data_IF_094147633701
#
_entry.id   IF_094147633701
#
_cell.length_a   1.000
_cell.length_b   1.000
_cell.length_c   1.000
_cell.angle_alpha   90.00
_cell.angle_beta   90.00
_cell.angle_gamma   90.00
#
_symmetry.space_group_name_H-M   'P 1'
#
loop_
_entity.id
_entity.type
_entity.pdbx_description
1 polymer ?
#
# COMPACT_ATOMS: atom_id res chain seq x y z
N UNK A 1 -12.31 -17.26 -16.20
CA UNK A 1 -11.60 -15.79 -15.90
C UNK A 1 -12.53 -15.12 -15.33
N UNK A 2 -13.33 -14.30 -16.61
CA UNK A 2 -14.41 -13.42 -16.51
C UNK A 2 -15.53 -13.89 -15.63
N UNK A 3 -16.26 -15.58 -15.14
CA UNK A 3 -16.94 -15.72 -14.18
C UNK A 3 -16.39 -15.38 -12.80
N UNK A 4 -15.03 -15.77 -12.64
CA UNK A 4 -14.65 -15.64 -10.96
C UNK A 4 -14.64 -14.12 -10.84
N UNK A 5 -14.38 -13.40 -11.80
CA UNK A 5 -14.03 -12.00 -11.41
C UNK A 5 -14.86 -10.37 -11.42
N UNK A 6 -16.01 -11.24 -12.07
CA UNK A 6 -17.28 -10.04 -12.16
C UNK A 6 -17.84 -9.71 -10.65
N UNK A 7 -18.27 -10.50 -9.73
CA UNK A 7 -18.30 -10.91 -8.34
C UNK A 7 -17.88 -9.49 -7.46
N UNK A 8 -16.82 -9.88 -7.54
CA UNK A 8 -15.75 -9.19 -6.63
C UNK A 8 -15.46 -7.46 -7.53
N UNK A 9 -15.67 -7.60 -8.86
CA UNK A 9 -15.72 -6.61 -9.86
C UNK A 9 -17.11 -5.56 -9.47
N UNK A 10 -18.62 -6.58 -9.12
CA UNK A 10 -19.21 -5.90 -8.81
C UNK A 10 -19.38 -5.20 -7.25
N UNK A 11 -18.81 -5.99 -6.27
CA UNK A 11 -18.38 -5.50 -5.30
C UNK A 11 -17.64 -4.16 -5.08
N UNK A 12 -16.50 -4.05 -6.33
CA UNK A 12 -15.73 -2.64 -5.94
C UNK A 12 -16.23 -1.93 -6.39
N UNK A 13 -17.53 -2.18 -7.74
CA UNK A 13 -18.47 -0.57 -8.23
C UNK A 13 -19.24 -0.17 -6.79
N UNK A 14 -19.71 -1.16 -6.21
CA UNK A 14 -20.73 -0.90 -5.25
C UNK A 14 -20.12 -0.02 -3.96
N UNK A 15 -18.91 -0.27 -3.55
CA UNK A 15 -18.03 0.41 -2.85
C UNK A 15 -17.89 1.35 -3.46
N UNK A 16 -16.68 1.49 -4.67
CA UNK A 16 -16.49 3.18 -5.42
C UNK A 16 -17.83 4.13 -5.04
N UNK A 17 -18.66 3.48 -5.57
CA UNK A 17 -19.81 4.69 -5.99
C UNK A 17 -20.21 5.68 -4.51
N UNK A 18 -20.39 4.85 -3.52
CA UNK A 18 -20.40 5.71 -1.91
C UNK A 18 -18.93 6.13 -1.67
N UNK A 19 -18.06 5.88 -1.37
CA UNK A 19 -17.00 5.65 -1.07
C UNK A 19 -16.45 7.09 -1.49
N UNK A 20 -16.15 7.24 -2.93
CA UNK A 20 -16.08 8.24 -3.73
C UNK A 20 -16.73 9.60 -3.08
N UNK A 21 -18.27 9.41 -3.26
CA UNK A 21 -18.88 10.58 -2.89
C UNK A 21 -18.50 10.99 -1.10
N UNK A 22 -18.22 10.21 -0.05
CA UNK A 22 -18.11 10.27 1.32
C UNK A 22 -17.04 10.49 1.30
N UNK A 23 -16.21 10.47 0.59
CA UNK A 23 -14.11 10.85 0.37
C UNK A 23 -14.27 12.33 -0.25
N UNK A 24 -15.19 13.05 -0.70
CA UNK A 24 -15.23 14.34 -1.08
C UNK A 24 -15.67 14.88 0.16
N UNK A 25 -16.54 14.27 1.02
CA UNK A 25 -17.20 15.76 2.19
C UNK A 25 -16.04 15.09 2.97
N UNK A 26 -14.88 14.09 3.62
CA UNK A 26 -14.02 13.77 4.36
C UNK A 26 -13.03 14.68 4.02
N UNK A 27 -12.36 14.56 2.76
CA UNK A 27 -11.10 15.69 1.92
C UNK A 27 -11.83 17.09 1.97
N UNK A 28 -12.88 17.48 2.11
CA UNK A 28 -13.33 18.74 2.24
C UNK A 28 -13.68 19.56 4.08
N UNK A 29 -13.85 18.30 4.69
CA UNK A 29 -13.77 18.38 5.95
C UNK A 29 -12.43 18.70 6.69
N UNK A 30 -11.40 18.28 6.00
CA UNK A 30 -9.48 17.97 6.40
C UNK A 30 -9.69 17.05 7.66
N UNK A 31 -11.00 16.03 7.22
CA UNK A 31 -10.77 14.94 8.06
C UNK A 31 -10.52 13.36 7.74
N UNK A 32 -9.00 13.58 7.17
CA UNK A 32 -9.03 11.80 5.95
C UNK A 32 -8.50 10.93 6.90
N UNK A 33 -8.53 10.62 8.03
CA UNK A 33 -7.75 9.58 8.79
C UNK A 33 -9.66 9.17 9.66
N UNK A 34 -10.03 9.89 9.31
CA UNK A 34 -11.96 9.74 10.39
C UNK A 34 -12.53 8.36 10.31
N UNK A 35 -11.91 7.56 8.77
CA UNK A 35 -12.56 6.35 8.35
C UNK A 35 -11.76 5.02 9.35
N UNK A 36 -10.11 5.33 9.08
CA UNK A 36 -9.25 4.37 10.16
C UNK A 36 -9.91 4.55 11.20
N UNK A 37 -9.79 5.44 11.71
CA UNK A 37 -10.69 5.62 13.20
C UNK A 37 -11.61 5.38 13.46
N UNK A 38 -12.72 4.81 12.52
CA UNK A 38 -14.11 4.81 12.63
C UNK A 38 -13.96 3.05 12.73
N UNK A 39 -13.54 2.66 11.95
CA UNK A 39 -13.17 1.11 12.01
C UNK A 39 -12.07 0.74 12.57
N UNK A 40 -11.15 1.27 13.45
CA UNK A 40 -10.28 0.79 14.38
C UNK A 40 -11.35 0.93 15.89
N UNK A 41 -12.55 1.83 16.18
CA UNK A 41 -13.64 1.93 17.02
C UNK A 41 -14.40 0.95 16.61
N UNK A 42 -14.91 0.26 15.30
CA UNK A 42 -15.84 -0.67 14.87
C UNK A 42 -15.27 -2.01 15.66
N UNK A 43 -13.85 -2.01 15.11
CA UNK A 43 -13.26 -3.57 15.31
C UNK A 43 -13.30 -3.88 16.70
N UNK A 44 -12.81 -2.55 17.29
CA UNK A 44 -13.15 -2.81 19.56
C UNK A 44 -14.41 -3.17 19.62
N UNK A 45 -15.52 -2.50 19.21
CA UNK A 45 -16.78 -3.09 19.03
C UNK A 45 -16.58 -4.97 18.69
N UNK A 46 -16.63 -5.08 17.57
CA UNK A 46 -15.97 -6.66 17.41
C UNK A 46 -15.51 -7.37 18.73
N UNK A 47 -14.18 -6.82 19.03
CA UNK A 47 -13.46 -7.61 19.96
C UNK A 47 -14.42 -7.66 21.66
N UNK A 48 -15.30 -6.30 21.25
CA UNK A 48 -16.01 -6.84 22.93
C UNK A 48 -16.87 -7.55 22.44
N UNK A 49 -17.83 -7.83 21.32
CA UNK A 49 -19.01 -8.45 21.19
C UNK A 49 -17.94 -10.26 21.57
N UNK A 50 -16.84 -10.36 21.28
CA UNK A 50 -15.85 -11.78 20.87
C UNK A 50 -15.65 -11.79 22.49
N UNK A 51 -15.77 -11.27 23.72
CA UNK A 51 -15.44 -11.28 25.01
C UNK A 51 -16.76 -11.86 25.42
N UNK A 52 -17.76 -11.08 25.07
CA UNK A 52 -19.40 -11.39 25.31
C UNK A 52 -19.19 -12.68 25.16
N UNK A 53 -18.86 -13.40 24.33
CA UNK A 53 -19.12 -14.68 23.90
C UNK A 53 -19.96 -15.06 22.42
N UNK A 54 -19.80 -13.82 21.92
CA UNK A 54 -20.40 -13.80 20.10
C UNK A 54 -19.14 -14.27 19.66
N UNK A 55 -20.04 -15.23 18.59
CA UNK A 55 -18.65 -15.04 17.37
C UNK A 55 -18.89 -14.15 16.98
N UNK A 56 -17.14 -13.66 15.88
CA UNK A 56 -16.54 -12.21 15.21
C UNK A 56 -17.47 -12.57 14.35
N UNK A 57 -17.46 -13.41 13.34
CA UNK A 57 -18.78 -12.76 12.10
C UNK A 57 -20.35 -13.00 12.84
N UNK A 58 -20.60 -13.13 13.70
CA UNK A 58 -21.86 -12.88 14.23
C UNK A 58 -22.54 -11.57 13.89
N UNK A 59 -24.28 -11.60 13.62
CA UNK A 59 -25.00 -10.19 13.41
C UNK A 59 -24.30 -10.01 15.14
N UNK A 60 -24.52 -10.23 16.11
CA UNK A 60 -24.11 -9.54 17.16
C UNK A 60 -22.95 -8.82 17.08
N UNK A 61 -21.87 -9.58 16.76
CA UNK A 61 -20.36 -8.78 16.44
C UNK A 61 -20.57 -7.16 15.57
N UNK A 62 -21.65 -7.64 14.95
CA UNK A 62 -21.77 -6.77 14.06
C UNK A 62 -22.53 -5.30 14.51
N UNK A 63 -23.53 -5.73 15.39
CA UNK A 63 -24.12 -4.28 15.90
C UNK A 63 -23.72 -3.88 16.87
N UNK A 64 -22.48 -4.70 17.86
CA UNK A 64 -21.75 -4.34 19.02
C UNK A 64 -20.60 -2.96 17.98
N UNK A 65 -20.41 -3.94 16.76
CA UNK A 65 -19.59 -2.57 15.87
C UNK A 65 -19.78 -1.45 15.40
N UNK A 66 -21.16 -1.35 14.81
CA UNK A 66 -21.81 -0.16 14.82
C UNK A 66 -22.56 0.30 16.00
N UNK A 67 -22.79 -0.03 16.80
CA UNK A 67 -22.73 0.90 18.51
C UNK A 67 -21.54 1.31 18.74
N UNK A 68 -20.27 0.85 18.88
CA UNK A 68 -19.39 1.48 19.11
C UNK A 68 -18.78 2.66 18.01
N UNK A 69 -18.79 1.91 16.61
CA UNK A 69 -18.02 3.12 15.58
C UNK A 69 -19.84 4.31 15.75
N UNK A 70 -20.79 4.28 15.91
CA UNK A 70 -21.99 5.59 16.28
C UNK A 70 -21.41 5.70 17.48
N UNK A 71 -20.68 5.61 18.72
CA UNK A 71 -20.19 6.17 19.86
C UNK A 71 -18.79 7.56 19.15
N UNK A 72 -18.24 6.51 18.39
CA UNK A 72 -16.83 7.22 17.69
C UNK A 72 -17.46 8.24 17.08
N UNK A 73 -18.52 8.27 16.06
CA UNK A 73 -19.03 9.32 15.57
C UNK A 73 -19.38 10.45 16.00
N UNK A 74 -20.40 10.23 16.91
CA UNK A 74 -20.77 10.77 17.48
C UNK A 74 -19.34 11.74 18.90
N UNK A 75 -18.49 11.46 19.23
CA UNK A 75 -17.60 11.92 20.04
C UNK A 75 -16.50 12.55 18.51
N UNK A 76 -16.72 12.33 17.56
CA UNK A 76 -16.14 13.16 16.54
C UNK A 76 -17.13 14.46 16.01
N UNK A 77 -18.39 14.47 15.85
CA UNK A 77 -19.55 15.77 15.78
C UNK A 77 -19.19 16.48 16.74
N UNK A 78 -18.82 15.43 17.69
CA UNK A 78 -18.69 16.93 19.26
C UNK A 78 -17.74 17.29 19.23
N UNK A 79 -16.50 16.91 19.13
CA UNK A 79 -15.16 17.48 18.78
C UNK A 79 -14.94 18.43 17.64
N UNK A 80 -15.51 17.70 16.80
CA UNK A 80 -15.32 19.13 15.47
C UNK A 80 -16.16 20.51 16.21
N UNK A 81 -17.36 20.46 16.50
CA UNK A 81 -18.08 21.64 16.86
C UNK A 81 -17.17 22.07 18.14
N UNK A 82 -16.38 21.57 18.77
CA UNK A 82 -15.65 22.33 20.27
C UNK A 82 -14.63 23.42 19.80
N UNK A 83 -14.95 24.87 20.75
CA UNK A 83 -13.52 25.78 20.02
C UNK A 83 -12.61 25.21 20.61
N UNK A 84 -11.79 24.42 19.90
CA UNK A 84 -10.53 23.83 20.67
C UNK A 84 -9.15 24.26 19.27
N UNK A 85 -8.02 24.25 20.67
CA UNK A 85 -6.74 24.59 20.13
C UNK A 85 -6.13 23.33 19.27
N UNK A 86 -6.72 22.10 19.30
CA UNK A 86 -6.40 20.96 18.54
C UNK A 86 -7.16 20.78 17.60
N UNK A 87 -6.27 20.25 16.27
CA UNK A 87 -6.37 20.10 15.06
C UNK A 87 -7.57 18.73 15.35
N UNK A 88 -8.98 18.53 14.82
CA UNK A 88 -9.67 17.13 14.97
C UNK A 88 -9.30 16.01 14.28
N UNK A 89 -8.40 16.33 13.64
CA UNK A 89 -7.46 15.06 12.71
C UNK A 89 -6.23 14.36 13.87
N UNK A 90 -6.01 15.38 14.97
CA UNK A 90 -5.62 14.83 16.08
C UNK A 90 -6.03 14.42 17.34
N UNK A 91 -7.38 14.74 17.29
CA UNK A 91 -8.42 13.60 18.46
C UNK A 91 -8.45 12.32 17.36
N UNK A 92 -9.05 12.74 15.98
CA UNK A 92 -8.87 11.16 15.19
C UNK A 92 -7.94 10.21 15.56
N UNK A 93 -6.92 11.08 15.09
CA UNK A 93 -5.61 9.87 15.31
C UNK A 93 -5.24 8.85 16.62
N UNK A 94 -5.47 9.83 17.98
CA UNK A 94 -5.69 9.44 18.99
C UNK A 94 -6.91 8.40 19.43
N UNK A 95 -7.80 8.53 19.32
CA UNK A 95 -9.07 7.49 18.77
C UNK A 95 -8.87 6.42 17.91
N UNK A 96 -7.98 6.54 17.29
CA UNK A 96 -7.52 5.69 15.97
C UNK A 96 -6.63 4.32 16.97
N UNK A 97 -5.61 5.27 17.40
CA UNK A 97 -4.07 4.48 18.15
C UNK A 97 -4.71 3.88 19.62
N UNK A 98 -5.61 4.58 20.10
CA UNK A 98 -6.20 4.26 21.60
C UNK A 98 -6.60 2.45 21.17
N UNK A 99 -7.46 2.93 20.16
CA UNK A 99 -8.78 1.76 20.34
C UNK A 99 -8.21 0.28 19.09
N UNK A 100 -6.90 0.55 18.44
CA UNK A 100 -6.68 -0.49 17.55
C UNK A 100 -5.57 -0.99 19.05
N UNK A 101 -4.77 -0.16 19.64
CA UNK A 101 -4.13 -0.86 20.80
C UNK A 101 -5.12 -1.22 21.81
N UNK A 102 -6.31 -0.97 21.79
CA UNK A 102 -7.75 -2.14 23.22
C UNK A 102 -7.40 -3.22 22.33
N UNK A 103 -8.09 -3.02 20.97
CA UNK A 103 -8.51 -4.22 20.29
C UNK A 103 -7.38 -5.39 19.86
N UNK A 104 -6.36 -5.37 20.05
CA UNK A 104 -4.78 -5.67 20.39
C UNK A 104 -4.56 -6.16 21.36
N UNK A 105 -5.12 -5.56 22.70
CA UNK A 105 -4.80 -6.35 23.87
C UNK A 105 -5.93 -7.20 23.94
N UNK A 106 -6.87 -7.10 23.66
CA UNK A 106 -7.74 -8.13 24.04
C UNK A 106 -7.74 -9.85 23.19
N UNK A 107 -7.58 -9.11 21.65
CA UNK A 107 -7.17 -10.40 20.87
C UNK A 107 -6.12 -10.92 21.01
N UNK A 108 -4.93 -10.38 21.53
CA UNK A 108 -3.80 -11.21 21.58
C UNK A 108 -3.70 -12.59 22.60
N UNK A 109 -5.01 -12.86 23.33
CA UNK A 109 -5.69 -13.86 24.29
C UNK A 109 -5.97 -14.56 23.69
N UNK A 110 -6.64 -14.79 22.26
CA UNK A 110 -7.35 -15.66 21.08
C UNK A 110 -6.39 -16.25 20.65
N UNK A 111 -6.41 -17.79 20.37
CA UNK A 111 -5.73 -18.80 19.43
C UNK A 111 -5.44 -17.89 18.23
N UNK A 112 -6.79 -17.37 17.46
CA UNK A 112 -7.40 -16.84 15.96
C UNK A 112 -6.65 -14.99 16.26
N UNK A 113 -6.26 -14.78 17.01
CA UNK A 113 -5.87 -13.30 16.98
C UNK A 113 -5.18 -12.81 16.13
N UNK A 114 -4.04 -13.02 15.08
CA UNK A 114 -3.31 -12.92 14.33
C UNK A 114 -4.15 -12.79 13.11
N UNK A 115 -4.98 -14.05 12.63
CA UNK A 115 -5.73 -13.79 11.41
C UNK A 115 -6.91 -12.61 10.95
N UNK A 116 -7.35 -12.69 12.60
CA UNK A 116 -8.56 -11.50 13.22
C UNK A 116 -8.48 -9.97 12.46
N UNK A 117 -6.87 -9.99 12.67
CA UNK A 117 -6.02 -8.85 12.55
C UNK A 117 -6.24 -8.52 11.23
N UNK A 118 -5.32 -9.76 10.66
CA UNK A 118 -5.23 -9.80 9.00
C UNK A 118 -6.40 -9.54 8.19
N UNK A 119 -7.27 -10.05 8.98
CA UNK A 119 -8.67 -10.16 7.73
C UNK A 119 -9.38 -8.68 7.67
N UNK A 120 -9.01 -8.14 9.06
CA UNK A 120 -9.76 -6.33 9.46
C UNK A 120 -8.59 -5.58 8.44
N UNK A 121 -7.71 -5.71 8.08
CA UNK A 121 -6.71 -5.14 7.25
C UNK A 121 -6.55 -5.32 5.84
N UNK A 122 -6.93 -6.74 5.23
CA UNK A 122 -6.98 -6.82 3.84
C UNK A 122 -8.08 -6.91 3.58
N UNK A 123 -9.24 -7.60 4.17
CA UNK A 123 -10.15 -7.83 3.49
C UNK A 123 -10.51 -9.34 3.10
N UNK A 124 -11.14 -10.08 2.12
CA UNK A 124 -11.49 -10.66 1.51
C UNK A 124 -12.52 -10.24 0.43
N UNK A 125 -12.42 -9.96 -0.68
CA UNK A 125 -13.32 -9.16 -1.70
C UNK A 125 -13.49 -10.25 -2.67
N UNK A 126 -12.30 -11.27 -2.79
CA UNK A 126 -12.46 -12.09 -3.64
C UNK A 126 -13.57 -12.95 -3.51
N UNK A 127 -14.44 -13.68 -1.88
CA UNK A 127 -15.01 -14.61 -1.51
C UNK A 127 -16.26 -13.85 -1.73
N UNK A 128 -16.61 -12.78 -1.55
CA UNK A 128 -17.87 -11.92 -1.24
C UNK A 128 -19.00 -12.41 -2.22
N UNK A 129 -19.91 -12.67 -1.15
CA UNK A 129 -21.24 -13.25 -1.89
C UNK A 129 -22.23 -12.51 -2.51
N UNK A 130 -22.73 -12.95 -3.95
CA UNK A 130 -23.98 -11.96 -4.27
C UNK A 130 -24.64 -11.65 -3.18
N UNK A 131 -25.54 -12.29 -2.40
CA UNK A 131 -25.91 -11.96 -1.33
C UNK A 131 -25.53 -10.76 -0.16
N UNK A 132 -24.43 -10.89 0.03
CA UNK A 132 -24.00 -9.40 0.72
C UNK A 132 -23.67 -8.21 0.14
N UNK A 133 -23.38 -8.56 -1.50
CA UNK A 133 -23.39 -7.51 -2.47
C UNK A 133 -24.67 -7.01 -2.06
N UNK A 134 -25.77 -7.64 -2.31
CA UNK A 134 -27.62 -6.93 -2.42
C UNK A 134 -27.53 -6.18 -1.40
N UNK A 135 -27.07 -6.99 0.30
CA UNK A 135 -27.32 -6.11 1.19
C UNK A 135 -26.79 -5.00 1.62
N UNK A 136 -25.61 -4.82 0.91
CA UNK A 136 -24.53 -3.66 1.25
C UNK A 136 -25.14 -2.27 0.51
N UNK A 137 -25.30 -2.84 -1.04
CA UNK A 137 -26.06 -2.13 -2.57
C UNK A 137 -27.51 -1.40 -1.82
N UNK A 138 -28.36 -2.44 -1.22
CA UNK A 138 -29.45 -1.88 -0.92
C UNK A 138 -29.10 -0.72 0.68
N UNK A 139 -28.26 -1.19 1.08
CA UNK A 139 -28.04 -0.45 2.49
C UNK A 139 -27.18 1.16 1.60
N UNK A 140 -26.40 0.92 0.68
CA UNK A 140 -25.85 2.28 0.19
C UNK A 140 -26.70 2.93 -0.60
N UNK A 141 -27.35 2.47 -1.12
CA UNK A 141 -28.27 3.62 -2.38
C UNK A 141 -29.98 4.10 -0.97
N UNK A 142 -30.06 3.32 0.12
CA UNK A 142 -30.99 4.45 1.09
C UNK A 142 -30.07 5.20 1.67
N UNK A 143 -28.68 5.23 1.90
CA UNK A 143 -27.62 6.15 2.82
C UNK A 143 -27.33 7.11 1.34
N UNK A 144 -27.26 6.51 0.19
CA UNK A 144 -27.27 7.41 -0.87
C UNK A 144 -28.22 8.51 -1.06
N UNK A 145 -29.70 7.63 -1.09
CA UNK A 145 -30.42 8.37 -1.13
C UNK A 145 -30.70 9.85 -0.14
N UNK A 146 -30.58 9.34 0.90
CA UNK A 146 -30.53 10.05 2.19
C UNK A 146 -29.85 11.43 2.17
N UNK A 147 -28.52 11.51 1.74
CA UNK A 147 -27.40 12.12 1.40
C UNK A 147 -27.93 13.07 -0.26
N UNK A 148 -28.63 12.20 -0.68
CA UNK A 148 -29.63 12.98 -1.73
C UNK A 148 -30.31 14.30 -1.44
N UNK A 149 -31.05 13.90 -0.30
CA UNK A 149 -32.24 14.71 0.10
C UNK A 149 -31.88 15.81 0.91
N UNK A 150 -30.57 15.57 1.90
CA UNK A 150 -29.74 16.17 2.95
C UNK A 150 -28.54 16.50 2.11
N UNK A 151 -28.65 17.20 0.57
CA UNK A 151 -27.41 17.24 0.33
C UNK A 151 -26.77 18.77 0.22
N UNK A 152 -27.91 19.74 0.71
CA UNK A 152 -27.43 21.21 0.70
C UNK A 152 -26.83 21.54 2.41
N UNK A 153 -27.33 21.49 2.99
CA UNK A 153 -27.31 20.91 4.75
C UNK A 153 -25.82 20.44 4.93
N UNK A 154 -25.53 19.16 3.95
CA UNK A 154 -24.32 18.35 4.06
C UNK A 154 -23.10 19.23 3.53
N UNK A 155 -22.96 19.83 2.01
CA UNK A 155 -22.65 20.58 1.53
C UNK A 155 -22.23 21.87 1.55
N UNK A 156 -23.11 22.46 2.11
CA UNK A 156 -22.36 23.56 3.16
C UNK A 156 -21.69 23.49 4.38
N UNK A 157 -21.98 23.08 4.94
CA UNK A 157 -20.92 22.92 6.60
C UNK A 157 -19.96 21.51 6.51
N UNK A 158 -19.59 21.21 5.15
CA UNK A 158 -18.49 20.43 4.87
C UNK A 158 -17.51 21.39 3.99
N UNK A 159 -18.02 22.59 2.94
CA UNK A 159 -17.32 23.51 2.48
C UNK A 159 -17.15 25.22 3.11
N UNK A 160 -18.10 24.86 3.62
CA UNK A 160 -18.49 26.47 4.71
C UNK A 160 -18.83 26.48 6.17
N UNK A 161 -18.27 26.06 6.99
CA UNK A 161 -18.97 25.88 8.53
C UNK A 161 -19.23 26.91 8.89
N UNK A 162 -18.52 28.15 8.77
CA UNK A 162 -18.96 29.07 9.41
C UNK A 162 -20.21 29.74 8.78
N UNK A 163 -19.95 29.97 7.26
CA UNK A 163 -20.95 30.65 6.76
C UNK A 163 -22.35 29.57 6.99
N UNK A 164 -22.37 27.94 7.80
CA UNK A 164 -23.50 27.64 7.54
C UNK A 164 -24.00 28.03 8.76
N UNK A 165 -23.20 28.26 9.83
CA UNK A 165 -23.66 28.82 11.14
C UNK A 165 -24.16 30.14 11.18
N UNK A 166 -23.97 31.30 10.09
CA UNK A 166 -24.24 32.18 10.05
C UNK A 166 -25.71 32.32 9.30
N UNK A 167 -25.71 31.14 8.71
CA UNK A 167 -27.37 30.94 8.05
C UNK A 167 -28.21 30.30 8.80
N UNK A 168 -28.01 30.03 10.33
CA UNK A 168 -29.01 29.64 11.57
C UNK A 168 -28.58 27.99 11.26
N UNK A 169 -27.75 27.45 10.52
CA UNK A 169 -27.94 25.72 10.02
C UNK A 169 -27.85 25.07 11.49
N UNK A 170 -28.19 24.14 12.33
CA UNK A 170 -27.46 23.35 13.56
C UNK A 170 -26.54 23.06 13.02
N UNK A 171 -25.00 22.68 12.85
CA UNK A 171 -23.84 22.62 12.68
C UNK A 171 -23.56 21.18 13.26
N UNK A 172 -24.02 21.11 14.11
CA UNK A 172 -23.38 20.12 15.52
C UNK A 172 -24.59 19.09 14.93
N UNK A 173 -25.82 18.74 14.61
CA UNK A 173 -26.55 18.10 14.00
C UNK A 173 -26.58 17.41 12.91
N UNK A 174 -25.87 18.58 11.99
CA UNK A 174 -25.61 17.74 10.51
C UNK A 174 -23.89 16.70 10.19
N UNK A 175 -23.79 17.67 11.24
CA UNK A 175 -22.03 16.66 11.55
C UNK A 175 -21.91 15.51 12.22
N UNK A 176 -23.34 15.17 13.02
CA UNK A 176 -23.48 13.97 13.84
C UNK A 176 -24.18 13.48 12.87
N UNK A 177 -25.36 14.15 12.03
CA UNK A 177 -25.42 12.90 10.83
C UNK A 177 -24.80 12.37 9.70
N UNK A 178 -23.77 12.84 9.09
CA UNK A 178 -22.65 12.86 8.37
C UNK A 178 -22.11 11.73 9.18
N UNK A 179 -21.21 11.92 10.44
CA UNK A 179 -20.67 10.91 10.67
C UNK A 179 -21.13 9.55 11.18
N UNK A 180 -22.86 9.42 11.48
CA UNK A 180 -23.39 8.20 11.99
C UNK A 180 -23.50 7.54 10.72
N UNK A 181 -24.03 8.23 9.18
CA UNK A 181 -24.26 7.57 8.03
C UNK A 181 -23.17 7.09 7.54
N UNK A 182 -21.64 7.92 7.53
CA UNK A 182 -20.16 7.87 7.36
C UNK A 182 -19.67 6.18 8.18
N UNK A 183 -19.90 6.14 9.44
CA UNK A 183 -19.51 4.69 10.39
C UNK A 183 -20.36 4.06 9.88
N UNK A 184 -21.85 3.84 9.79
CA UNK A 184 -22.57 2.71 9.26
C UNK A 184 -21.78 2.18 7.31
N UNK A 185 -21.26 3.12 6.83
CA UNK A 185 -21.02 2.73 5.50
C UNK A 185 -19.88 2.32 5.90
N UNK A 186 -18.67 2.36 7.15
CA UNK A 186 -17.50 1.86 7.00
C UNK A 186 -17.11 0.76 7.39
N UNK A 187 -18.31 0.60 8.18
CA UNK A 187 -18.26 -0.64 9.77
C UNK A 187 -18.61 -1.72 8.41
N UNK A 188 -19.48 -1.05 7.89
CA UNK A 188 -20.28 -2.30 7.02
C UNK A 188 -19.35 -2.64 5.20
N UNK A 189 -18.42 -1.46 4.86
CA UNK A 189 -17.26 -1.78 3.69
C UNK A 189 -16.11 -2.64 4.45
N UNK A 190 -15.87 -2.29 5.90
CA UNK A 190 -14.64 -2.90 6.04
C UNK A 190 -14.63 -4.46 6.48
N UNK A 191 -16.03 -4.85 6.85
CA UNK A 191 -16.07 -6.14 6.61
C UNK A 191 -16.22 -7.07 5.64
N UNK A 192 -16.23 -6.54 4.39
CA UNK A 192 -15.68 -7.03 3.52
C UNK A 192 -14.97 -6.83 2.58
N UNK A 193 -14.24 -5.71 2.48
CA UNK A 193 -13.25 -4.99 1.93
C UNK A 193 -11.72 -4.54 2.91
N UNK A 194 -11.81 -4.97 4.08
CA UNK A 194 -11.14 -4.38 4.82
C UNK A 194 -10.59 -2.73 4.94
N UNK A 195 -9.82 -2.47 6.05
CA UNK A 195 -9.87 -0.98 6.27
C UNK A 195 -8.70 -0.35 5.57
N UNK A 196 -7.83 -1.19 4.81
CA UNK A 196 -6.62 -0.32 3.81
C UNK A 196 -7.54 -0.41 2.43
N UNK A 197 -8.38 -1.38 1.78
CA UNK A 197 -8.72 -1.08 0.56
C UNK A 197 -10.02 0.23 0.42
N UNK A 198 -10.66 -0.11 1.63
CA UNK A 198 -12.13 1.18 2.16
C UNK A 198 -11.69 3.12 1.97
N UNK A 199 -10.34 2.66 3.11
CA UNK A 199 -9.26 4.07 2.58
C UNK A 199 -9.01 4.28 1.60
N UNK A 200 -8.80 3.52 0.96
CA UNK A 200 -8.07 3.57 -0.83
C UNK A 200 -9.28 4.24 -2.01
N UNK A 201 -10.30 3.50 -1.21
CA UNK A 201 -11.83 4.00 -2.08
C UNK A 201 -12.10 5.18 -1.84
N UNK A 202 -12.29 5.63 -0.62
CA UNK A 202 -12.26 7.17 0.01
C UNK A 202 -11.56 8.09 -0.42
N UNK A 203 -10.28 7.66 -0.94
CA UNK A 203 -9.43 8.98 -0.51
C UNK A 203 -8.60 9.41 -1.83
N UNK A 204 -8.18 8.11 -2.77
CA UNK A 204 -7.73 8.18 -3.42
C UNK A 204 -8.58 8.41 -4.97
N UNK A 205 -9.13 8.16 -5.34
CA UNK A 205 -10.24 8.83 -6.16
C UNK A 205 -10.86 10.08 -6.15
N UNK A 206 -10.51 10.59 -4.69
CA UNK A 206 -11.48 11.65 -4.39
C UNK A 206 -10.42 13.07 -4.40
N UNK A 207 -9.27 12.58 -3.95
CA UNK A 207 -8.13 13.21 -4.40
C UNK A 207 -7.89 14.09 -5.59
N UNK A 208 -7.87 12.53 -6.91
CA UNK A 208 -7.04 13.12 -7.91
C UNK A 208 -8.19 13.53 -8.90
N UNK A 209 -9.58 13.58 -8.31
CA UNK A 209 -10.82 14.05 -8.73
C UNK A 209 -10.72 15.40 -8.42
N UNK A 210 -9.89 15.36 -7.13
CA UNK A 210 -9.62 17.45 -6.51
C UNK A 210 -8.78 17.72 -7.73
N UNK A 211 -8.05 17.50 -7.55
CA UNK A 211 -6.38 17.70 -8.37
C UNK A 211 -6.78 18.09 -9.45
N UNK A 212 -7.73 17.23 -10.29
CA UNK A 212 -8.22 17.24 -11.90
C UNK A 212 -9.49 18.03 -12.25
N UNK A 213 -10.28 18.22 -11.33
CA UNK A 213 -11.52 19.24 -11.42
C UNK A 213 -12.03 20.04 -10.30
N UNK A 214 -12.65 20.81 -10.63
CA UNK A 214 -12.75 21.94 -9.54
C UNK A 214 -14.49 22.21 -9.77
N UNK A 215 -15.29 21.27 -10.33
CA UNK A 215 -17.00 20.96 -10.06
C UNK A 215 -17.16 20.05 -9.14
N UNK A 216 -17.89 20.15 -8.12
CA UNK A 216 -18.56 18.50 -7.37
C UNK A 216 -18.61 17.59 -7.85
N UNK A 217 -19.63 17.72 -9.71
CA UNK A 217 -19.86 16.91 -10.42
C UNK A 217 -18.83 16.04 -10.86
N UNK A 218 -17.71 16.89 -11.49
CA UNK A 218 -16.64 16.43 -12.17
C UNK A 218 -15.60 15.38 -11.17
N UNK A 219 -15.84 15.96 -9.85
CA UNK A 219 -14.84 15.37 -8.90
C UNK A 219 -15.15 13.91 -8.96
N UNK A 220 -16.94 13.82 -8.78
CA UNK A 220 -17.50 12.63 -8.46
C UNK A 220 -17.50 11.90 -9.38
N UNK A 221 -17.98 11.94 -10.71
CA UNK A 221 -18.04 11.11 -12.03
C UNK A 221 -16.48 10.89 -12.45
N UNK A 222 -15.07 11.31 -12.32
CA UNK A 222 -13.95 10.63 -12.01
C UNK A 222 -13.65 9.76 -11.41
N UNK A 223 -13.84 10.33 -10.36
CA UNK A 223 -13.15 9.07 -9.46
C UNK A 223 -14.53 8.06 -9.04
N UNK A 224 -15.38 7.77 -9.77
CA UNK A 224 -16.03 6.12 -9.88
C UNK A 224 -15.19 5.94 -11.33
N UNK A 225 -14.71 6.81 -12.34
CA UNK A 225 -14.52 6.26 -13.76
C UNK A 225 -13.31 5.58 -13.01
N UNK A 226 -12.24 6.36 -12.24
CA UNK A 226 -11.31 5.74 -11.64
C UNK A 226 -11.31 4.53 -10.70
N UNK A 227 -12.18 4.78 -9.75
CA UNK A 227 -12.46 3.64 -9.04
C UNK A 227 -12.89 2.48 -9.88
N UNK A 228 -13.39 2.00 -10.72
CA UNK A 228 -13.91 1.22 -11.12
C UNK A 228 -12.73 0.99 -12.21
N UNK A 229 -12.31 1.62 -13.26
CA UNK A 229 -10.61 1.34 -13.70
C UNK A 229 -9.77 0.47 -13.04
N UNK A 230 -9.22 1.15 -12.14
CA UNK A 230 -8.25 0.81 -10.72
C UNK A 230 -8.72 -0.68 -10.32
N UNK A 231 -9.88 -0.81 -10.50
CA UNK A 231 -10.37 -2.42 -9.58
C UNK A 231 -10.19 -3.33 -10.75
N UNK A 232 -10.99 -3.32 -11.62
CA UNK A 232 -10.69 -3.89 -12.94
C UNK A 232 -9.11 -3.62 -13.52
N UNK A 233 -7.61 -3.35 -13.06
CA UNK A 233 -6.62 -3.67 -13.37
C UNK A 233 -5.96 -3.90 -11.74
N UNK A 234 -6.63 -3.77 -10.66
CA UNK A 234 -5.86 -4.51 -9.24
C UNK A 234 -6.88 -6.33 -9.43
N UNK A 235 -7.87 -6.05 -9.93
CA UNK A 235 -8.39 -7.70 -10.13
C UNK A 235 -7.62 -8.55 -10.63
N UNK A 236 -7.36 -8.09 -12.00
CA UNK A 236 -6.80 -8.56 -13.04
C UNK A 236 -5.28 -8.56 -12.78
N UNK A 237 -4.66 -7.43 -11.99
CA UNK A 237 -3.31 -7.82 -11.56
C UNK A 237 -3.22 -8.91 -10.36
N UNK A 238 -4.12 -9.19 -9.52
CA UNK A 238 -4.33 -10.48 -8.50
C UNK A 238 -4.67 -11.61 -8.91
N UNK A 239 -5.61 -11.68 -10.09
CA UNK A 239 -5.49 -13.00 -10.78
C UNK A 239 -4.24 -13.55 -11.71
N UNK A 240 -3.47 -12.23 -12.39
CA UNK A 240 -1.94 -12.96 -12.98
C UNK A 240 -1.23 -13.33 -12.22
N UNK A 241 -0.95 -12.82 -11.10
CA UNK A 241 0.13 -12.91 -10.14
C UNK A 241 -0.03 -13.75 -8.56
N UNK A 242 -1.60 -14.00 -8.58
CA UNK A 242 -1.99 -14.96 -7.69
C UNK A 242 -1.29 -13.89 -6.52
N UNK A 243 -1.93 -12.64 -6.23
CA UNK A 243 -1.86 -11.90 -5.09
C UNK A 243 -3.12 -11.37 -4.14
N UNK A 244 -2.92 -11.25 -3.06
CA UNK A 244 -4.31 -10.91 -2.01
C UNK A 244 -4.97 -9.82 -3.05
N UNK A 245 -6.24 -10.17 -3.02
CA UNK A 245 -6.98 -9.30 -4.27
C UNK A 245 -7.01 -7.79 -3.54
N UNK A 246 -7.03 -7.55 -2.51
CA UNK A 246 -7.36 -6.43 -1.55
C UNK A 246 -6.16 -5.91 -1.76
N UNK A 247 -5.20 -6.14 -0.86
CA UNK A 247 -3.44 -5.36 -0.84
C UNK A 247 -3.36 -5.51 -2.93
N UNK A 248 -3.55 -5.68 -3.45
CA UNK A 248 -3.29 -5.73 -5.20
C UNK A 248 -4.07 -4.15 -5.61
N UNK A 249 -5.52 -3.99 -5.24
CA UNK A 249 -6.28 -3.21 -5.54
C UNK A 249 -5.76 -1.94 -4.92
N UNK A 250 -5.17 -1.82 -3.68
CA UNK A 250 -4.55 -0.56 -3.20
C UNK A 250 -3.49 -0.49 -3.77
N UNK A 251 -2.40 -1.25 -4.11
CA UNK A 251 -1.04 -0.93 -4.90
C UNK A 251 -1.55 -0.43 -5.95
N UNK A 252 -2.63 -0.81 -6.78
CA UNK A 252 -2.74 0.07 -8.00
C UNK A 252 -3.40 1.01 -7.72
N UNK A 253 -4.15 1.49 -6.61
CA UNK A 253 -4.69 2.67 -6.30
C UNK A 253 -3.05 3.99 -5.82
N UNK A 254 -2.50 3.19 -5.65
CA UNK A 254 -1.03 4.20 -5.21
C UNK A 254 -0.05 4.37 -5.59
N UNK A 255 0.13 3.26 -7.11
CA UNK A 255 0.17 3.28 -8.46
C UNK A 255 -0.05 4.67 -9.11
N UNK A 256 -1.51 4.33 -9.01
CA UNK A 256 -2.20 5.59 -10.09
C UNK A 256 -1.56 6.97 -9.45
N UNK A 257 -1.94 6.91 -8.12
CA UNK A 257 -1.57 8.37 -7.22
C UNK A 257 -0.02 9.01 -7.49
N UNK A 258 0.89 7.51 -7.21
CA UNK A 258 2.12 8.02 -7.86
C UNK A 258 2.52 8.63 -9.24
N UNK A 259 1.82 7.94 -10.19
CA UNK A 259 1.77 8.82 -11.80
C UNK A 259 1.26 9.28 -11.86
N UNK A 260 0.07 10.10 -10.88
CA UNK A 260 -0.82 11.58 -11.16
C UNK A 260 0.15 12.68 -10.62
N UNK A 261 1.13 12.36 -9.17
CA UNK A 261 1.97 12.98 -8.77
C UNK A 261 3.23 12.92 -9.73
N UNK A 262 3.65 11.98 -10.28
CA UNK A 262 5.15 12.57 -10.95
C UNK A 262 4.75 13.42 -12.30
N UNK A 263 3.16 12.82 -13.14
CA UNK A 263 2.99 13.98 -14.23
C UNK A 263 3.21 14.93 -13.76
N UNK A 264 2.30 15.67 -12.67
CA UNK A 264 2.27 17.17 -12.22
C UNK A 264 3.73 17.30 -11.75
N UNK A 265 5.11 16.96 -11.29
CA UNK A 265 5.98 16.66 -10.77
C UNK A 265 6.98 17.29 -11.94
N UNK A 266 6.68 16.43 -13.18
CA UNK A 266 7.13 16.71 -14.28
C UNK A 266 6.78 17.80 -15.42
N UNK A 267 5.39 18.35 -14.80
CA UNK A 267 5.15 19.13 -15.71
C UNK A 267 5.14 20.34 -15.29
N UNK A 268 5.28 20.63 -14.12
CA UNK A 268 5.78 21.78 -12.92
C UNK A 268 7.45 21.68 -13.19
N UNK A 269 8.06 21.03 -14.01
CA UNK A 269 9.60 20.65 -13.86
C UNK A 269 9.66 21.35 -15.06
N UNK A 270 8.96 21.44 -16.07
CA UNK A 270 9.27 21.39 -17.54
C UNK A 270 8.96 22.84 -17.82
N UNK A 271 7.44 23.58 -16.99
CA UNK A 271 6.81 24.69 -16.57
C UNK A 271 8.53 25.37 -16.05
N UNK A 272 9.21 25.36 -15.10
CA UNK A 272 9.90 25.70 -14.14
C UNK A 272 11.04 26.15 -14.41
N UNK A 273 11.38 25.56 -16.34
CA UNK A 273 13.01 26.14 -16.54
C UNK A 273 13.76 26.13 -15.89
N UNK A 274 14.71 26.74 -15.49
CA UNK A 274 16.11 26.48 -15.25
C UNK A 274 16.13 26.29 -13.75
N UNK A 275 14.80 26.92 -12.78
CA UNK A 275 14.97 26.31 -11.33
C UNK A 275 14.47 25.05 -10.93
N UNK A 276 13.67 24.49 -11.81
CA UNK A 276 13.84 23.56 -12.37
C UNK A 276 14.41 22.24 -12.10
N UNK A 277 15.48 23.12 -13.38
CA UNK A 277 16.29 22.18 -13.50
C UNK A 277 17.65 21.68 -12.63
N UNK A 278 17.94 22.90 -11.87
CA UNK A 278 18.70 23.34 -10.66
C UNK A 278 18.07 22.22 -9.33
N UNK A 279 17.14 22.30 -8.95
CA UNK A 279 16.41 21.74 -7.72
C UNK A 279 16.63 19.99 -8.36
N UNK A 280 16.43 19.71 -9.85
CA UNK A 280 16.31 18.37 -10.23
C UNK A 280 17.97 17.33 -10.01
N UNK A 281 19.01 18.48 -10.36
CA UNK A 281 20.28 18.18 -10.34
C UNK A 281 20.96 18.08 -9.03
N UNK A 282 20.36 19.01 -8.22
CA UNK A 282 20.28 18.98 -6.56
C UNK A 282 19.78 17.74 -6.13
N UNK A 283 18.99 17.17 -6.40
CA UNK A 283 18.07 16.16 -5.96
C UNK A 283 18.97 14.93 -6.75
N UNK A 284 19.47 14.75 -7.74
CA UNK A 284 20.46 13.98 -8.42
C UNK A 284 21.66 13.64 -7.75
N UNK A 285 22.28 14.97 -7.24
CA UNK A 285 23.52 14.88 -6.78
C UNK A 285 23.41 14.38 -5.10
N UNK A 286 22.45 14.58 -4.67
CA UNK A 286 22.23 14.22 -2.99
C UNK A 286 21.76 12.52 -3.49
N UNK A 287 21.12 12.06 -4.54
CA UNK A 287 20.80 10.65 -4.67
C UNK A 287 22.38 9.59 -4.73
N UNK A 288 22.85 10.18 -5.61
CA UNK A 288 24.40 10.15 -5.73
C UNK A 288 24.96 9.94 -4.57
N UNK A 289 25.10 10.73 -4.01
CA UNK A 289 25.88 11.48 -2.07
C UNK A 289 25.22 9.78 -1.42
N UNK A 290 24.31 10.14 -1.33
CA UNK A 290 23.56 8.91 -0.58
C UNK A 290 23.79 7.57 -0.93
N UNK A 291 23.74 7.14 -2.19
CA UNK A 291 24.21 5.77 -2.42
C UNK A 291 25.78 5.26 -2.53
N UNK A 292 26.68 6.74 -2.55
CA UNK A 292 28.36 6.70 -2.04
C UNK A 292 28.65 6.33 -0.77
N UNK A 293 27.47 7.00 0.44
CA UNK A 293 27.96 6.97 1.52
C UNK A 293 26.70 5.88 2.21
N UNK A 294 26.11 5.19 1.83
CA UNK A 294 25.55 3.82 2.11
C UNK A 294 26.82 2.86 1.85
N UNK A 295 27.00 2.85 0.70
CA UNK A 295 27.85 1.94 0.29
C UNK A 295 29.31 1.98 1.01
N UNK A 296 29.51 3.67 1.48
CA UNK A 296 30.71 3.70 2.07
C UNK A 296 30.86 3.38 3.42
N UNK A 297 29.26 3.18 4.29
CA UNK A 297 29.41 3.00 5.64
C UNK A 297 28.82 1.48 5.71
N UNK A 298 28.36 0.87 4.81
CA UNK A 298 27.71 -0.23 4.96
C UNK A 298 27.89 -1.13 3.93
N UNK A 299 28.96 -1.76 3.29
CA UNK A 299 29.50 -2.05 1.96
C UNK A 299 28.34 -3.77 2.38
N UNK A 300 28.27 -4.38 3.23
CA UNK A 300 27.62 -5.35 3.42
C UNK A 300 25.83 -5.64 3.70
N UNK A 301 25.36 -4.24 3.23
CA UNK A 301 24.00 -4.30 3.15
C UNK A 301 23.82 -3.86 1.40
N UNK A 302 22.55 -4.97 0.82
CA UNK A 302 22.18 -5.26 0.24
C UNK A 302 21.82 -3.84 -1.15
N UNK A 303 22.23 -3.36 -2.29
CA UNK A 303 22.63 -1.79 -2.74
C UNK A 303 22.17 -2.64 -4.14
N UNK A 304 20.21 -2.40 -4.03
CA UNK A 304 19.93 -2.54 -5.82
C UNK A 304 20.51 -1.84 -6.98
N UNK A 305 21.13 -0.72 -6.54
CA UNK A 305 21.54 0.09 -7.55
C UNK A 305 22.70 -0.67 -8.02
N UNK A 306 23.61 -1.28 -7.01
CA UNK A 306 24.97 -1.77 -7.86
C UNK A 306 24.56 -3.36 -7.90
N UNK A 307 23.61 -3.85 -7.39
CA UNK A 307 23.49 -5.38 -7.78
C UNK A 307 23.12 -5.24 -9.18
N UNK A 308 22.18 -4.59 -9.53
CA UNK A 308 21.74 -3.78 -10.86
C UNK A 308 22.82 -3.80 -12.15
N UNK A 309 23.83 -3.15 -11.59
CA UNK A 309 24.58 -2.76 -12.52
C UNK A 309 25.90 -4.20 -12.59
N UNK A 310 26.04 -4.90 -11.36
CA UNK A 310 26.59 -5.97 -11.18
C UNK A 310 26.06 -7.13 -12.19
N UNK A 311 24.90 -7.27 -12.36
CA UNK A 311 23.83 -8.10 -12.95
C UNK A 311 24.24 -8.27 -14.57
N UNK A 312 24.58 -6.91 -14.89
CA UNK A 312 24.62 -6.51 -16.08
C UNK A 312 25.75 -6.35 -16.60
N UNK A 313 26.89 -6.15 -15.83
CA UNK A 313 28.35 -5.90 -16.39
C UNK A 313 29.29 -6.65 -14.77
N UNK A 314 29.17 -8.29 -15.16
CA UNK A 314 29.99 -8.55 -14.38
C UNK A 314 31.49 -7.97 -13.97
N UNK A 315 32.13 -7.91 -14.62
CA UNK A 315 33.06 -7.23 -14.92
C UNK A 315 33.69 -5.65 -13.89
N UNK A 316 32.58 -5.51 -13.21
CA UNK A 316 31.88 -4.40 -12.23
C UNK A 316 32.78 -5.14 -10.83
N UNK A 317 32.20 -6.46 -10.58
CA UNK A 317 32.41 -7.52 -9.52
C UNK A 317 34.13 -7.71 -9.54
N UNK A 318 34.01 -7.99 -10.22
CA UNK A 318 35.30 -9.13 -10.90
C UNK A 318 36.57 -8.09 -11.07
N UNK A 319 36.44 -6.71 -10.93
CA UNK A 319 37.41 -5.78 -10.48
C UNK A 319 38.36 -5.20 -9.46
N UNK A 320 37.43 -6.20 -8.72
CA UNK A 320 37.65 -5.54 -7.36
C UNK A 320 38.24 -7.16 -6.59
N UNK A 321 38.46 -8.02 -7.41
CA UNK A 321 38.90 -9.56 -6.79
C UNK A 321 40.18 -9.84 -6.94
N UNK A 322 41.23 -10.38 -6.00
CA UNK A 322 42.32 -10.69 -6.40
C UNK A 322 42.17 -11.67 -7.00
N UNK A 323 43.40 -11.87 -8.05
CA UNK A 323 43.68 -13.18 -9.00
C UNK A 323 43.29 -14.54 -8.63
N UNK A 324 43.66 -15.00 -7.66
CA UNK A 324 43.01 -16.09 -7.12
C UNK A 324 41.64 -16.12 -6.33
N UNK A 325 41.05 -15.15 -6.47
CA UNK A 325 39.38 -14.65 -5.88
C UNK A 325 38.60 -14.69 -7.32
N UNK A 326 39.27 -14.36 -8.13
CA UNK A 326 39.27 -14.41 -9.60
C UNK A 326 38.58 -15.70 -10.41
N UNK A 327 39.79 -16.44 -9.94
CA UNK A 327 39.88 -18.08 -10.10
C UNK A 327 38.28 -18.85 -9.55
N UNK A 328 38.10 -18.55 -8.16
CA UNK A 328 37.67 -19.29 -7.44
C UNK A 328 36.19 -18.59 -7.69
N UNK A 329 35.98 -17.49 -8.12
CA UNK A 329 34.41 -17.03 -8.72
C UNK A 329 34.02 -17.64 -10.47
N UNK A 330 35.12 -17.78 -11.12
CA UNK A 330 34.98 -18.69 -12.88
C UNK A 330 34.63 -19.76 -12.26
N UNK A 331 35.01 -20.47 -11.16
CA UNK A 331 34.77 -22.26 -10.96
C UNK A 331 33.78 -22.38 -10.65
N UNK A 332 33.59 -21.04 -9.67
CA UNK A 332 31.98 -21.56 -8.94
C UNK A 332 30.84 -21.11 -10.15
N UNK A 333 31.06 -20.33 -11.02
CA UNK A 333 30.11 -19.61 -11.82
C UNK A 333 29.89 -20.80 -12.85
N UNK A 334 30.99 -21.37 -13.31
CA UNK A 334 30.55 -22.33 -14.36
C UNK A 334 30.65 -23.33 -13.70
N UNK A 335 30.87 -24.04 -12.16
CA UNK A 335 30.02 -25.11 -11.68
C UNK A 335 28.49 -24.88 -11.91
N UNK A 336 27.93 -23.64 -11.01
CA UNK A 336 26.46 -23.52 -11.00
C UNK A 336 25.98 -23.73 -12.51
N UNK A 337 26.67 -22.86 -13.76
CA UNK A 337 25.86 -23.12 -15.40
C UNK A 337 26.17 -24.26 -15.69
N UNK A 338 27.63 -25.50 -15.06
CA UNK A 338 27.05 -27.03 -15.90
C UNK A 338 25.93 -27.41 -15.63
N UNK A 339 25.97 -27.18 -13.65
CA UNK A 339 24.58 -28.11 -13.20
C UNK A 339 23.13 -27.45 -13.33
N UNK A 340 23.14 -26.07 -14.33
CA UNK A 340 21.59 -25.79 -14.10
C UNK A 340 20.84 -26.11 -15.01
N UNK A 341 21.06 -26.42 -16.36
CA UNK A 341 20.30 -27.35 -17.01
C UNK A 341 19.66 -29.42 -16.87
N UNK A 342 20.44 -29.55 -16.28
CA UNK A 342 20.23 -31.24 -15.74
C UNK A 342 19.60 -30.67 -14.42
N UNK A 343 20.01 -29.89 -13.14
CA UNK A 343 19.07 -29.98 -12.17
C UNK A 343 17.64 -29.07 -12.90
N UNK A 344 17.37 -28.21 -13.82
CA UNK A 344 15.85 -27.91 -14.18
C UNK A 344 15.12 -29.56 -14.86
N UNK A 345 16.34 -30.44 -15.59
CA UNK A 345 15.41 -31.35 -15.88
C UNK A 345 15.41 -32.66 -14.91
N UNK A 346 15.63 -32.87 -13.75
CA UNK A 346 15.56 -33.33 -13.10
C UNK A 346 14.34 -32.91 -12.22
N UNK A 347 14.25 -31.58 -11.77
CA UNK A 347 13.27 -31.28 -10.92
C UNK A 347 12.05 -31.64 -11.78
N UNK A 348 11.78 -30.60 -13.07
CA UNK A 348 10.95 -31.22 -13.83
C UNK A 348 10.60 -32.61 -13.69
N UNK A 349 11.23 -33.93 -13.67
CA UNK A 349 11.04 -35.34 -13.54
C UNK A 349 10.36 -35.60 -12.27
N UNK A 350 10.89 -34.96 -11.06
CA UNK A 350 10.24 -35.21 -9.91
C UNK A 350 8.92 -35.00 -9.27
N UNK A 351 8.56 -33.67 -10.06
CA UNK A 351 7.46 -32.93 -10.03
C UNK A 351 6.33 -33.63 -11.06
N UNK A 352 6.57 -33.95 -12.30
CA UNK A 352 5.89 -34.67 -12.63
C UNK A 352 5.40 -36.20 -12.32
N UNK A 353 6.48 -36.65 -11.44
CA UNK A 353 6.46 -38.15 -10.71
C UNK A 353 5.08 -37.71 -9.86
N UNK A 354 5.57 -36.47 -8.62
CA UNK A 354 5.12 -36.27 -7.63
C UNK A 354 3.39 -36.43 -8.06
N UNK A 355 2.90 -35.30 -9.10
CA UNK A 355 1.35 -34.85 -10.07
C UNK A 355 1.04 -36.08 -10.65
N UNK A 356 1.91 -37.29 -10.80
CA UNK A 356 1.26 -38.92 -11.20
C UNK A 356 1.12 -38.52 -12.99
N UNK A 357 1.84 -37.19 -13.60
CA UNK A 357 2.00 -37.62 -14.97
C UNK A 357 3.15 -38.28 -15.37
N UNK A 358 4.07 -38.95 -14.59
CA UNK A 358 5.00 -39.98 -15.11
C UNK A 358 5.49 -40.72 -13.78
N UNK A 359 5.76 -42.08 -14.52
CA UNK A 359 5.86 -42.70 -13.45
C UNK A 359 7.08 -43.63 -13.54
N UNK A 360 7.98 -43.50 -12.19
CA UNK A 360 9.32 -43.89 -12.04
C UNK A 360 9.13 -45.24 -10.67
N UNK A 361 10.18 -46.44 -10.77
CA UNK A 361 9.63 -47.03 -9.64
C UNK A 361 10.39 -46.64 -8.10
N UNK A 362 10.21 -46.96 -7.15
CA UNK A 362 10.26 -46.88 -5.76
C UNK A 362 11.74 -46.25 -6.05
N UNK A 363 12.72 -47.31 -5.71
CA UNK A 363 13.68 -47.54 -6.11
C UNK A 363 14.79 -46.53 -7.00
N UNK A 364 14.44 -46.08 -8.16
CA UNK A 364 14.54 -44.57 -8.86
C UNK A 364 14.56 -43.40 -8.25
N UNK A 365 12.66 -43.26 -7.61
CA UNK A 365 12.64 -42.04 -6.98
C UNK A 365 13.53 -42.14 -5.75
N UNK A 366 13.94 -42.87 -5.26
CA UNK A 366 14.79 -42.63 -3.80
C UNK A 366 15.83 -42.04 -4.78
N UNK A 367 16.58 -42.91 -5.18
CA UNK A 367 18.14 -42.19 -6.21
C UNK A 367 17.66 -40.77 -6.52
N UNK A 368 16.57 -40.45 -7.36
CA UNK A 368 16.62 -39.12 -7.82
C UNK A 368 16.77 -37.94 -6.61
N UNK A 369 15.86 -38.34 -5.70
CA UNK A 369 15.93 -37.39 -4.26
C UNK A 369 16.89 -37.39 -3.50
N UNK A 370 18.18 -38.62 -3.89
CA UNK A 370 19.49 -38.45 -2.68
C UNK A 370 20.29 -37.78 -4.07
N UNK A 371 19.93 -37.96 -5.33
CA UNK A 371 21.06 -37.25 -5.91
C UNK A 371 20.76 -35.54 -5.98
N UNK A 372 19.80 -35.41 -6.22
CA UNK A 372 19.17 -33.82 -6.05
C UNK A 372 19.59 -33.33 -4.61
N UNK A 373 19.31 -33.86 -3.52
CA UNK A 373 20.11 -33.11 -2.41
C UNK A 373 21.55 -33.20 -2.24
N UNK A 374 22.11 -33.70 -3.05
CA UNK A 374 23.16 -33.65 -2.59
C UNK A 374 23.80 -33.11 -3.94
N UNK A 375 23.10 -32.96 -4.94
CA UNK A 375 23.51 -31.71 -5.96
C UNK A 375 23.35 -30.67 -5.31
N UNK A 376 21.66 -30.21 -4.48
CA UNK A 376 21.46 -29.21 -3.54
C UNK A 376 22.44 -28.62 -2.62
N UNK A 377 23.30 -29.31 -1.77
CA UNK A 377 24.54 -29.02 -1.13
C UNK A 377 25.47 -28.53 -1.95
N UNK A 378 26.01 -29.59 -2.98
CA UNK A 378 27.26 -28.72 -4.07
C UNK A 378 27.05 -26.86 -4.26
N UNK A 379 25.22 -27.13 -4.99
CA UNK A 379 25.13 -25.78 -5.42
C UNK A 379 24.60 -24.48 -4.21
N UNK A 380 24.49 -25.33 -3.17
CA UNK A 380 24.33 -24.27 -1.88
C UNK A 380 26.12 -23.67 -1.47
N UNK A 381 27.24 -24.35 -1.68
CA UNK A 381 28.54 -24.58 -1.49
C UNK A 381 28.78 -23.36 -2.78
N UNK A 382 28.47 -23.18 -3.53
CA UNK A 382 29.14 -22.75 -5.11
C UNK A 382 28.49 -21.45 -4.78
N UNK A 383 27.15 -21.36 -4.43
CA UNK A 383 26.21 -20.11 -3.97
C UNK A 383 27.18 -19.10 -2.95
N UNK A 384 26.89 -19.84 -1.52
CA UNK A 384 27.99 -19.48 -0.36
C UNK A 384 29.89 -19.26 -0.50
N UNK A 385 29.95 -19.23 -1.78
CA UNK A 385 31.32 -18.86 -2.08
C UNK A 385 31.23 -17.91 -2.88
N UNK A 386 30.34 -17.77 -3.65
CA UNK A 386 30.04 -16.37 -4.44
C UNK A 386 29.81 -15.06 -3.46
N UNK A 387 28.83 -15.62 -2.65
CA UNK A 387 27.99 -14.34 -1.40
C UNK A 387 29.03 -14.24 -0.66
N UNK A 388 30.38 -15.08 -0.23
CA UNK A 388 31.57 -14.34 0.27
C UNK A 388 32.46 -13.48 -0.52
N UNK A 389 32.81 -14.00 -2.06
CA UNK A 389 33.61 -13.41 -3.14
C UNK A 389 32.73 -11.97 -3.06
N UNK A 390 31.45 -11.73 -3.47
CA UNK A 390 31.32 -10.33 -3.07
C UNK A 390 30.93 -9.63 -2.03
N UNK A 391 30.69 -10.07 -0.97
CA UNK A 391 31.20 -9.49 -0.07
C UNK A 391 32.31 -8.72 0.68
N UNK A 392 33.47 -9.52 -0.20
CA UNK A 392 35.37 -8.72 -0.28
C UNK A 392 35.03 -7.82 -1.25
N UNK A 393 34.36 -8.22 -2.44
CA UNK A 393 34.23 -7.20 -3.46
C UNK A 393 33.84 -5.80 -2.25
N UNK A 394 32.65 -5.78 -2.09
CA UNK A 394 31.52 -5.07 -1.82
C UNK A 394 32.50 -4.28 -0.71
N UNK A 395 33.35 -4.60 0.09
CA UNK A 395 34.59 -4.10 1.30
C UNK A 395 35.57 -3.01 0.48
N UNK A 396 36.07 -3.56 -0.75
CA UNK A 396 36.89 -2.83 -1.22
C UNK A 396 36.59 -2.06 -2.32
N UNK A 397 34.76 -1.49 -2.89
CA UNK A 397 34.26 -1.16 -3.75
C UNK A 397 33.75 -0.25 -2.48
N UNK A 398 33.49 -0.19 -1.21
CA UNK A 398 33.42 1.16 -0.43
C UNK A 398 34.23 2.28 -0.52
N UNK A 399 35.64 1.89 -0.87
CA UNK A 399 36.66 3.14 -0.84
C UNK A 399 36.63 3.54 -2.43
N UNK A 400 36.85 2.45 -3.32
CA UNK A 400 36.95 2.98 -4.65
C UNK A 400 35.94 3.40 -5.25
N UNK A 401 34.60 3.48 -5.34
CA UNK A 401 33.28 3.36 -5.59
C UNK A 401 32.46 4.18 -4.74
N UNK A 402 32.15 3.64 -3.44
CA UNK A 402 31.37 5.12 -2.51
C UNK A 402 31.93 6.09 -2.24
N UNK A 403 33.13 6.07 -1.61
CA UNK A 403 33.72 7.69 -1.37
C UNK A 403 33.75 8.61 -2.51
N UNK A 404 34.30 8.08 -3.64
CA UNK A 404 33.78 9.14 -4.66
C UNK A 404 32.49 9.48 -5.27
N UNK A 405 31.30 8.65 -5.18
CA UNK A 405 30.29 8.67 -5.32
C UNK A 405 29.44 9.82 -4.42
N UNK A 406 30.29 9.80 -2.83
CA UNK A 406 29.68 10.50 -1.85
C UNK A 406 30.30 11.61 -2.10
N UNK A 407 31.70 12.33 -2.90
CA UNK A 407 32.32 13.39 -3.25
C UNK A 407 32.12 14.25 -3.85
N UNK A 408 31.80 13.06 -5.40
CA UNK A 408 31.43 13.47 -6.26
C UNK A 408 29.88 14.09 -6.46
N UNK A 409 29.15 13.68 -5.64
CA UNK A 409 28.01 13.94 -5.77
C UNK A 409 27.32 15.32 -4.76
N UNK A 410 27.85 15.17 -3.62
CA UNK A 410 28.28 16.48 -2.51
C UNK A 410 28.53 17.59 -2.83
N UNK A 411 29.29 17.39 -3.81
CA UNK A 411 30.21 18.83 -4.52
C UNK A 411 29.19 19.04 -5.79
N UNK A 412 28.86 18.09 -6.65
CA UNK A 412 27.94 18.82 -7.52
C UNK A 412 26.65 19.25 -6.78
N UNK A 413 25.86 18.94 -5.96
CA UNK A 413 24.79 19.23 -5.16
C UNK A 413 25.22 21.05 -4.44
N UNK A 414 26.35 20.84 -4.17
CA UNK A 414 26.98 22.10 -3.82
C UNK A 414 27.02 23.50 -4.59
N UNK A 415 27.70 23.01 -5.82
CA UNK A 415 27.80 23.62 -6.91
C UNK A 415 26.43 23.93 -7.73
N UNK A 416 25.65 22.84 -8.12
CA UNK A 416 24.25 23.60 -8.13
C UNK A 416 23.41 24.54 -7.34
N UNK A 417 23.33 24.48 -6.15
CA UNK A 417 22.69 25.10 -5.12
C UNK A 417 23.49 26.46 -5.25
N UNK A 418 24.60 26.61 -5.03
CA UNK A 418 25.68 27.82 -5.72
C UNK A 418 25.01 28.78 -7.19
N UNK A 419 24.77 27.70 -7.64
CA UNK A 419 24.50 28.24 -8.99
C UNK A 419 22.65 29.02 -8.84
N UNK A 420 21.98 28.14 -8.37
CA UNK A 420 20.60 27.90 -8.12
C UNK A 420 20.37 29.97 -7.15
N UNK A 421 21.11 30.28 -6.11
CA UNK A 421 20.91 31.29 -5.52
C UNK A 421 21.29 32.29 -6.45
N UNK A 422 22.45 31.90 -7.12
CA UNK A 422 22.62 33.18 -8.25
C UNK A 422 22.11 33.56 -9.10
N UNK A 423 20.72 32.74 -9.24
CA UNK A 423 19.72 33.40 -10.52
C UNK A 423 18.64 33.89 -10.08
N UNK A 424 17.99 33.88 -8.57
CA UNK A 424 17.11 34.75 -8.68
C UNK A 424 17.36 36.05 -8.27
N UNK A 425 16.78 37.16 -9.02
CA UNK A 425 17.23 38.64 -8.34
C UNK A 425 16.18 38.53 -7.52
N UNK A 426 17.21 39.57 -6.73
CA UNK A 426 16.43 40.35 -5.37
C UNK A 426 15.63 41.20 -6.06
N UNK A 427 14.25 40.96 -5.70
CA UNK A 427 12.91 41.69 -5.78
C UNK A 427 12.22 41.67 -4.60
#
# INVERSE_FOLDING_TARGET
MLELLWVPFLACLVLTAIHVYLGQHVLARGVIFVDLALAQVAGLGVTVAFLAGHPIQSEAAYWYALAFAVGGAALFALTRAAPGRLPQEAVIGIVYAVSAALAVLVVDRAPQGAEHIKQLLVGDVLTVSPSEIRRVAVLYALIGLLHVLMRRPILEISLDPDGAASRGRAVRGWDFAFYVTFAVVVTSSVRIAGVLLVFSYLIVPAAVGTLATRSVAGRLVLGWLLGALVSAVGLWASFAWDLPTGAAIVATFGALMAAVALMAGLLALVRGGRAAAVKLGVGACAAVALAGLLLALFPGMDHHWLDWLESGVPAVEVAFLSPAERQAWRDSREGLARGASELRRLRTLQEDVQWGRASLSLERQERLRQFLAARGEITAGDRFVLATLRGRARERQRYWLGVPLLVTGAAGGLVLLARGRAATPVS
#
